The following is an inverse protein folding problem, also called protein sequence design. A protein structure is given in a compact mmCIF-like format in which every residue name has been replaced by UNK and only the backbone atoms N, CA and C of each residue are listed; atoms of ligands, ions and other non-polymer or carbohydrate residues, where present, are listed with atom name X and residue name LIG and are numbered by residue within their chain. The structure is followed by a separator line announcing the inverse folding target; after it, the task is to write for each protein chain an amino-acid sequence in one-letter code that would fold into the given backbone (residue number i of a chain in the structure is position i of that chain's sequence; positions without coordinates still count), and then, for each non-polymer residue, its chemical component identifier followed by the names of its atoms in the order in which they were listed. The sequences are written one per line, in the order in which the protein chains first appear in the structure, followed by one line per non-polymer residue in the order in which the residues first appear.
data_IF_224885459966
#
_entry.id   IF_224885459966
#
_cell.length_a   1.000
_cell.length_b   1.000
_cell.length_c   1.000
_cell.angle_alpha   90.00
_cell.angle_beta   90.00
_cell.angle_gamma   90.00
#
_symmetry.space_group_name_H-M   'P 1'
#
loop_
_entity.id
_entity.type
_entity.pdbx_description
1 polymer ?
#
# COMPACT_ATOMS: atom_id res chain seq x y z
N UNK A 1 17.24 -0.16 83.95
CA UNK A 1 17.46 0.82 82.93
C UNK A 1 18.21 -0.03 81.36
N UNK A 2 18.53 -0.47 81.47
CA UNK A 2 19.42 -1.53 80.26
C UNK A 2 17.99 -2.02 79.28
N UNK A 3 16.88 -2.53 79.80
CA UNK A 3 15.64 -2.47 79.20
C UNK A 3 15.26 -1.60 78.10
N UNK A 4 15.46 -0.16 78.37
CA UNK A 4 15.17 1.03 77.60
C UNK A 4 15.63 1.38 76.49
N UNK A 5 17.32 0.91 77.00
CA UNK A 5 18.40 1.54 75.52
C UNK A 5 18.31 0.38 74.87
N UNK A 6 17.93 -1.40 74.76
CA UNK A 6 17.45 -1.86 74.02
C UNK A 6 16.21 -1.89 73.13
N UNK A 7 15.31 -1.22 73.13
CA UNK A 7 14.21 -0.96 73.20
C UNK A 7 14.31 0.39 71.95
N UNK A 8 15.03 1.62 72.54
CA UNK A 8 15.36 2.80 71.56
C UNK A 8 16.35 2.20 70.33
N UNK A 9 17.53 1.22 70.54
CA UNK A 9 18.00 0.62 69.90
C UNK A 9 17.41 -0.21 68.58
N UNK A 10 16.58 -0.71 68.68
CA UNK A 10 15.75 -1.83 68.07
C UNK A 10 14.30 -0.47 67.31
N UNK A 11 13.98 0.52 67.72
CA UNK A 11 13.35 1.26 67.39
C UNK A 11 14.04 2.55 66.01
N UNK A 12 15.38 2.99 66.26
CA UNK A 12 16.17 3.40 65.93
C UNK A 12 16.65 2.01 64.13
N UNK A 13 16.75 1.43 64.34
CA UNK A 13 17.03 0.00 63.28
C UNK A 13 15.70 -0.29 62.63
N UNK A 14 14.80 0.01 62.63
CA UNK A 14 13.23 -0.34 62.27
C UNK A 14 12.50 1.31 61.08
N UNK A 15 13.19 2.41 61.88
CA UNK A 15 12.86 3.53 61.58
C UNK A 15 14.12 3.60 60.27
N UNK A 16 15.29 3.01 60.11
CA UNK A 16 16.17 3.08 59.18
C UNK A 16 15.91 2.51 57.83
N UNK A 17 15.25 1.09 58.47
CA UNK A 17 14.68 -0.18 57.33
C UNK A 17 13.90 0.67 56.62
N UNK A 18 12.56 1.09 56.95
CA UNK A 18 11.73 1.95 56.65
C UNK A 18 11.86 2.71 55.63
N UNK A 19 12.77 3.65 56.03
CA UNK A 19 13.41 4.97 55.32
C UNK A 19 14.46 4.45 53.75
N UNK A 20 14.87 2.99 53.45
CA UNK A 20 15.71 2.23 53.15
C UNK A 20 14.57 2.00 52.02
N UNK A 21 13.78 1.23 52.80
CA UNK A 21 12.66 0.88 52.00
C UNK A 21 12.05 1.55 51.38
N UNK A 22 11.84 2.95 51.67
CA UNK A 22 10.92 4.39 50.90
C UNK A 22 11.32 4.71 49.54
N UNK A 23 13.08 4.92 50.06
CA UNK A 23 13.92 4.83 48.85
C UNK A 23 13.86 3.86 47.46
N UNK A 24 14.45 2.71 47.99
CA UNK A 24 13.98 1.73 47.18
C UNK A 24 12.86 1.88 46.24
N UNK A 25 11.62 1.76 46.82
CA UNK A 25 10.22 1.56 46.45
C UNK A 25 10.15 3.27 45.36
N UNK A 26 10.61 4.30 45.74
CA UNK A 26 10.83 5.71 45.45
C UNK A 26 11.52 5.73 43.57
N UNK A 27 12.42 4.15 43.92
CA UNK A 27 13.41 4.64 42.74
C UNK A 27 12.54 3.66 41.62
N UNK A 28 12.26 2.05 42.38
CA UNK A 28 11.51 1.87 41.40
C UNK A 28 9.92 2.41 40.87
N UNK A 29 9.40 3.38 41.23
CA UNK A 29 8.33 4.09 41.25
C UNK A 29 9.06 5.01 39.73
N UNK A 30 10.20 5.63 39.80
CA UNK A 30 11.11 6.44 39.19
C UNK A 30 10.95 5.63 37.73
N UNK A 31 11.88 4.49 37.69
CA UNK A 31 12.34 3.70 36.79
C UNK A 31 10.73 2.73 36.04
N UNK A 32 10.26 2.73 36.83
CA UNK A 32 8.28 2.44 36.33
C UNK A 32 7.72 3.04 35.40
N UNK A 33 7.77 4.68 35.69
CA UNK A 33 7.49 5.57 35.29
C UNK A 33 8.51 5.98 33.51
N UNK A 34 9.52 5.78 33.84
CA UNK A 34 10.54 6.04 32.94
C UNK A 34 10.33 4.82 31.46
N UNK A 35 10.15 3.89 32.19
CA UNK A 35 9.88 2.48 31.22
C UNK A 35 8.66 2.87 30.51
N UNK A 36 7.89 3.13 31.14
CA UNK A 36 6.21 3.87 30.64
C UNK A 36 6.40 4.62 29.86
N UNK A 37 6.69 5.93 29.69
CA UNK A 37 6.75 6.88 29.20
C UNK A 37 8.10 6.12 27.52
N UNK A 38 8.81 5.15 27.89
CA UNK A 38 9.49 4.95 26.81
C UNK A 38 8.59 4.20 25.93
N UNK A 39 7.83 3.33 26.39
CA UNK A 39 6.74 2.52 25.68
C UNK A 39 5.39 3.47 25.18
N UNK A 40 5.20 4.23 25.48
CA UNK A 40 4.25 5.36 25.00
C UNK A 40 4.63 5.98 23.93
N UNK A 41 5.89 6.43 24.29
CA UNK A 41 6.59 6.91 22.61
C UNK A 41 6.80 6.40 21.48
N UNK A 42 6.86 4.82 22.08
CA UNK A 42 6.98 3.88 21.06
C UNK A 42 5.71 3.32 20.41
N UNK A 43 4.94 3.45 21.13
CA UNK A 43 3.12 3.07 21.07
C UNK A 43 3.07 4.36 20.00
N UNK A 44 3.00 5.55 20.39
CA UNK A 44 3.27 6.49 19.10
C UNK A 44 3.75 6.75 18.18
N UNK A 45 5.03 6.08 17.86
CA UNK A 45 5.47 6.00 16.62
C UNK A 45 4.93 5.00 16.03
N UNK A 46 4.52 4.32 16.62
CA UNK A 46 3.75 2.94 16.16
C UNK A 46 2.42 2.92 15.00
N UNK A 47 1.97 4.06 16.05
CA UNK A 47 0.57 4.69 15.16
C UNK A 47 0.79 5.50 14.37
N UNK A 48 1.47 6.17 14.34
CA UNK A 48 2.26 7.50 13.09
C UNK A 48 2.35 6.16 12.03
N UNK A 49 3.16 5.33 11.62
CA UNK A 49 3.62 4.26 10.86
C UNK A 49 1.98 3.64 10.32
N UNK A 50 1.51 3.23 10.99
CA UNK A 50 0.02 2.42 10.85
C UNK A 50 -0.86 3.30 10.14
N UNK A 51 -1.28 4.68 10.30
CA UNK A 51 -1.57 5.51 9.88
C UNK A 51 -1.56 5.65 8.28
N UNK A 52 0.36 5.74 8.34
CA UNK A 52 0.75 6.23 7.19
C UNK A 52 0.76 5.27 5.91
N UNK A 53 0.48 3.80 6.72
CA UNK A 53 0.48 2.46 5.68
C UNK A 53 -1.35 2.63 4.95
N UNK A 54 -2.00 3.25 6.15
CA UNK A 54 -3.59 2.96 6.35
C UNK A 54 -3.71 4.18 4.88
N UNK A 55 -3.27 4.64 4.90
CA UNK A 55 -3.13 6.34 3.92
C UNK A 55 -2.49 5.96 2.15
N UNK A 56 -1.27 4.79 2.06
CA UNK A 56 -0.77 4.34 1.57
C UNK A 56 -1.83 2.99 0.45
N UNK A 57 -2.41 2.54 1.40
CA UNK A 57 -3.12 1.29 1.14
C UNK A 57 -4.76 1.85 0.49
N UNK A 58 -5.24 2.76 0.91
CA UNK A 58 -5.99 3.63 -0.13
C UNK A 58 -5.74 4.32 -1.46
N UNK A 59 -4.76 4.57 -1.39
CA UNK A 59 -3.93 5.08 -2.55
C UNK A 59 -3.71 4.22 -3.61
N UNK A 60 -3.28 2.95 -3.33
CA UNK A 60 -3.48 2.07 -4.03
C UNK A 60 -4.83 1.26 -4.24
N UNK A 61 -5.55 1.27 -3.36
CA UNK A 61 -7.26 1.13 -3.90
C UNK A 61 -7.32 2.13 -5.00
N UNK A 62 -7.28 3.22 -4.66
CA UNK A 62 -7.61 4.16 -5.64
C UNK A 62 -7.22 3.94 -6.89
N UNK A 63 -5.74 3.74 -7.02
CA UNK A 63 -5.41 3.49 -8.39
C UNK A 63 -5.61 2.36 -8.98
N UNK A 64 -6.21 0.86 -8.14
CA UNK A 64 -6.53 -0.25 -8.97
C UNK A 64 -8.27 0.01 -9.09
N UNK A 65 -8.91 0.98 -8.37
CA UNK A 65 -10.51 0.73 -9.44
C UNK A 65 -9.97 2.08 -10.25
N UNK A 66 -9.11 2.52 -10.90
CA UNK A 66 -8.90 3.82 -11.70
C UNK A 66 -8.48 2.57 -13.05
N UNK A 67 -7.73 1.73 -12.57
CA UNK A 67 -7.41 0.66 -13.86
C UNK A 67 -8.34 0.05 -14.04
N UNK A 68 -8.90 -0.69 -13.03
CA UNK A 68 -10.31 -1.24 -13.36
C UNK A 68 -11.12 -0.13 -14.16
N UNK A 69 -11.54 0.53 -13.77
CA UNK A 69 -12.57 1.67 -14.81
C UNK A 69 -11.69 1.52 -16.02
N UNK A 70 -10.74 1.85 -16.50
CA UNK A 70 -9.73 1.93 -17.92
C UNK A 70 -9.73 0.76 -18.54
N UNK A 71 -9.73 -0.67 -17.93
CA UNK A 71 -10.16 -1.74 -18.08
C UNK A 71 -11.56 -2.18 -18.80
N UNK A 72 -12.64 -1.77 -18.08
CA UNK A 72 -13.79 -1.70 -18.48
C UNK A 72 -14.17 -0.93 -19.17
N UNK A 73 -13.62 0.28 -20.06
CA UNK A 73 -13.62 0.30 -21.19
C UNK A 73 -13.79 -0.63 -22.43
N UNK A 74 -14.26 -1.71 -22.76
CA UNK A 74 -14.34 -1.68 -24.06
C UNK A 74 -15.01 -0.78 -25.05
N UNK A 75 -13.86 -0.21 -25.89
CA UNK A 75 -14.49 0.21 -27.39
C UNK A 75 -13.55 2.06 -27.62
N UNK A 76 -12.54 1.81 -27.34
CA UNK A 76 -11.98 2.91 -27.99
C UNK A 76 -10.62 2.39 -29.07
N UNK A 77 -10.65 0.60 -28.78
CA UNK A 77 -9.28 0.05 -29.91
C UNK A 77 -10.08 -1.45 -29.92
N UNK A 78 -11.40 -1.88 -29.63
CA UNK A 78 -12.30 -3.50 -29.68
C UNK A 78 -12.99 -3.16 -30.96
N UNK A 79 -13.33 -2.59 -31.27
CA UNK A 79 -13.93 -2.79 -33.27
C UNK A 79 -12.37 -3.17 -33.84
N UNK A 80 -12.20 -4.62 -34.19
CA UNK A 80 -10.92 -4.84 -34.35
C UNK A 80 -10.10 -3.97 -35.36
N UNK A 81 -8.93 -3.92 -35.47
CA UNK A 81 -8.14 -3.60 -36.75
C UNK A 81 -8.54 -3.88 -38.14
N UNK A 82 -8.67 -5.09 -37.63
CA UNK A 82 -9.72 -5.92 -39.08
C UNK A 82 -11.27 -5.10 -39.77
N UNK A 83 -11.92 -5.26 -38.80
CA UNK A 83 -13.49 -4.18 -39.32
C UNK A 83 -12.92 -2.80 -39.74
N UNK A 84 -11.98 -2.28 -38.96
CA UNK A 84 -11.50 -0.60 -39.52
C UNK A 84 -10.73 -0.83 -41.07
N UNK A 85 -10.03 -1.23 -41.36
CA UNK A 85 -8.93 -1.64 -42.19
C UNK A 85 -10.25 -2.66 -43.46
N UNK A 86 -11.19 -2.97 -43.07
CA UNK A 86 -12.36 -3.59 -44.44
C UNK A 86 -13.21 -2.44 -44.96
N UNK A 87 -13.71 -1.19 -43.91
CA UNK A 87 -14.08 -0.36 -44.04
C UNK A 87 -13.57 0.69 -44.90
N UNK A 88 -12.13 0.78 -44.66
CA UNK A 88 -11.30 1.75 -45.14
C UNK A 88 -11.25 1.35 -46.35
N UNK A 89 -10.89 -0.02 -47.00
CA UNK A 89 -10.66 -0.56 -48.13
C UNK A 89 -11.88 -0.73 -48.42
N UNK A 90 -12.70 -0.78 -48.29
CA UNK A 90 -14.42 -0.99 -48.79
C UNK A 90 -14.45 0.49 -49.33
N UNK A 91 -14.20 1.38 -48.77
CA UNK A 91 -14.09 3.39 -49.53
C UNK A 91 -13.17 3.06 -50.15
N UNK A 92 -12.18 2.23 -50.28
CA UNK A 92 -11.02 2.70 -52.01
C UNK A 92 -10.11 3.40 -51.21
N UNK A 93 -9.69 3.99 -50.50
CA UNK A 93 -8.13 4.06 -49.98
C UNK A 93 -7.28 3.22 -49.80
N UNK A 94 -6.05 3.82 -50.30
CA UNK A 94 -4.80 2.84 -50.23
C UNK A 94 -4.28 2.19 -49.59
N UNK A 95 -4.05 1.23 -49.66
CA UNK A 95 -2.90 0.52 -48.61
C UNK A 95 -2.21 1.16 -47.68
N UNK A 96 -1.61 2.03 -48.33
CA UNK A 96 -0.28 2.91 -47.93
C UNK A 96 -1.17 4.07 -46.79
N UNK A 97 -2.11 4.14 -47.27
CA UNK A 97 -3.12 5.81 -46.48
C UNK A 97 -3.76 4.83 -45.53
N UNK A 98 -4.41 3.56 -45.20
CA UNK A 98 -4.58 2.90 -43.86
C UNK A 98 -3.42 2.13 -43.21
N UNK A 99 -2.94 2.32 -43.69
CA UNK A 99 -1.20 1.64 -42.58
C UNK A 99 -0.82 2.59 -41.91
N UNK A 100 -1.15 3.93 -42.40
CA UNK A 100 -0.48 5.31 -41.63
C UNK A 100 -1.67 5.79 -40.91
N UNK A 101 -3.22 6.02 -41.47
CA UNK A 101 -4.21 6.05 -40.64
C UNK A 101 -4.46 5.31 -39.36
N UNK A 102 -4.36 3.98 -39.30
CA UNK A 102 -4.34 2.96 -37.98
C UNK A 102 -3.14 2.59 -37.33
N UNK A 103 -1.97 3.14 -37.58
CA UNK A 103 -0.67 3.27 -37.35
C UNK A 103 -0.35 1.18 -37.32
N UNK A 104 -0.30 0.93 -38.27
CA UNK A 104 -0.21 -0.73 -39.02
C UNK A 104 0.91 -0.57 -39.84
N UNK A 105 2.00 -1.80 -39.83
CA UNK A 105 2.17 -1.65 -41.17
C UNK A 105 1.30 -2.13 -42.46
N UNK A 106 2.66 -1.47 -43.75
CA UNK A 106 1.85 -2.10 -44.95
C UNK A 106 1.43 -3.37 -45.18
N UNK A 107 2.08 -4.44 -44.21
CA UNK A 107 2.21 -6.11 -44.45
C UNK A 107 0.92 -6.69 -43.42
N UNK A 108 0.87 -5.63 -42.23
CA UNK A 108 -0.21 -6.16 -41.33
C UNK A 108 -2.03 -6.15 -42.24
N UNK A 109 -1.75 -4.90 -43.09
CA UNK A 109 -2.94 -4.68 -43.65
C UNK A 109 -3.37 -4.66 -45.17
N UNK A 110 -2.17 -5.55 -45.68
CA UNK A 110 -2.52 -6.58 -46.75
C UNK A 110 -2.75 -7.71 -46.35
N UNK A 111 -1.87 -8.61 -44.96
CA UNK A 111 -2.81 -9.84 -44.38
C UNK A 111 -4.14 -9.78 -43.93
N UNK A 112 -4.71 -9.15 -43.57
CA UNK A 112 -6.21 -8.26 -43.05
C UNK A 112 -7.21 -8.67 -44.65
N UNK A 113 -6.26 -8.07 -45.38
CA UNK A 113 -7.10 -7.94 -46.65
C UNK A 113 -7.52 -9.36 -47.55
N UNK A 114 -6.10 -9.72 -47.50
CA UNK A 114 -5.83 -11.72 -48.07
C UNK A 114 -6.72 -12.56 -47.10
N UNK A 115 -6.34 -12.35 -46.08
CA UNK A 115 -7.71 -13.57 -45.13
C UNK A 115 -9.07 -13.49 -45.50
N UNK A 116 -9.62 -12.38 -45.88
CA UNK A 116 -10.93 -12.31 -46.36
C UNK A 116 -11.00 -13.02 -47.86
N UNK A 117 -9.87 -12.34 -48.82
CA UNK A 117 -10.03 -12.82 -49.90
C UNK A 117 -10.25 -14.30 -49.88
N UNK A 118 -9.10 -15.13 -49.13
CA UNK A 118 -9.53 -16.92 -49.03
C UNK A 118 -11.06 -17.18 -48.31
N UNK A 119 -11.49 -16.29 -47.73
CA UNK A 119 -12.82 -16.34 -46.81
C UNK A 119 -14.05 -16.69 -47.91
N UNK A 120 -13.78 -16.10 -48.60
CA UNK A 120 -14.92 -15.41 -49.61
C UNK A 120 -14.97 -16.90 -51.42
N UNK A 121 -13.66 -17.24 -50.97
CA UNK A 121 -13.49 -18.74 -52.24
C UNK A 121 -13.34 -19.75 -51.46
N UNK A 122 -14.16 -20.18 -50.27
CA UNK A 122 -13.97 -21.32 -49.17
C UNK A 122 -15.74 -21.35 -48.77
N UNK A 123 -16.47 -20.78 -50.05
CA UNK A 123 -18.02 -21.06 -49.69
C UNK A 123 -17.89 -21.41 -51.09
#
# INVERSE_FOLDING_TARGET
MLKNLRTKKKKVKREEAERLLQLELSEIEELSSLLMSRIDERVKKLQAIEKRLDEKIGLIEDYLNRIDACAEKPGFYSETPYEEVMVLAGKGLKIEEIASLLDLSINEVELIIDMKGQEIFSR
#
